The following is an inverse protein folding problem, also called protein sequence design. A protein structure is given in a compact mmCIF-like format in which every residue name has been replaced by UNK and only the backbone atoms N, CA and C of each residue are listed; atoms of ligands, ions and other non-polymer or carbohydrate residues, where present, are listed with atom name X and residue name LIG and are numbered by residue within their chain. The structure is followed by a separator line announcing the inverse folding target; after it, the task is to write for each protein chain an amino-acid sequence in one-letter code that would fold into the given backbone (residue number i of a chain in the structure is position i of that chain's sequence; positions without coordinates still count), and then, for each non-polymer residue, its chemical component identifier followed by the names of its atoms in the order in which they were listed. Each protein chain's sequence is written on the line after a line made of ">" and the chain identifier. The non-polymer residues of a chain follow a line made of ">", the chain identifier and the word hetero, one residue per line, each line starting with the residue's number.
data_IF_022826718129
#
_entry.id   IF_022826718129
#
_cell.length_a   1.000
_cell.length_b   1.000
_cell.length_c   1.000
_cell.angle_alpha   90.00
_cell.angle_beta   90.00
_cell.angle_gamma   90.00
#
_symmetry.space_group_name_H-M   'P 1'
#
loop_
_entity.id
_entity.type
_entity.pdbx_description
1 polymer ?
#
# COMPACT_ATOMS: atom_id res chain seq x y z
N UNK A 1 28.81 -2.96 9.96
CA UNK A 1 27.07 -3.52 10.04
C UNK A 1 26.30 -2.83 8.86
N UNK A 2 25.51 -3.63 8.18
CA UNK A 2 24.82 -3.83 7.05
C UNK A 2 23.49 -4.00 7.54
N UNK A 3 22.58 -2.62 7.55
CA UNK A 3 21.00 -2.49 6.99
C UNK A 3 20.67 -3.08 5.68
N UNK A 4 20.04 -4.37 5.67
CA UNK A 4 19.06 -4.92 4.58
C UNK A 4 17.99 -3.61 4.12
N UNK A 5 17.73 -3.89 3.30
CA UNK A 5 16.49 -2.70 2.73
C UNK A 5 15.52 -3.11 3.39
N UNK A 6 14.82 -2.16 4.13
CA UNK A 6 13.59 -2.08 4.78
C UNK A 6 12.25 -1.55 4.72
N UNK A 7 10.88 -2.00 4.25
CA UNK A 7 10.23 -1.75 3.50
C UNK A 7 8.83 -1.34 4.37
N UNK A 8 8.34 -0.10 4.63
CA UNK A 8 7.20 0.28 5.22
C UNK A 8 6.23 -0.99 5.48
N UNK A 9 5.31 -0.78 6.82
CA UNK A 9 5.03 -2.15 7.20
C UNK A 9 4.96 -3.77 7.32
N UNK A 10 6.19 -3.73 6.27
CA UNK A 10 6.91 -4.81 6.36
C UNK A 10 7.83 -5.56 7.44
N UNK A 11 7.76 -6.58 8.16
CA UNK A 11 9.06 -7.01 9.41
C UNK A 11 10.48 -6.64 8.43
N UNK A 12 11.28 -5.16 8.74
CA UNK A 12 12.47 -5.41 8.81
C UNK A 12 13.50 -6.08 9.71
N UNK A 13 14.42 -7.01 8.59
CA UNK A 13 15.34 -7.72 9.94
C UNK A 13 16.42 -6.91 9.57
N UNK A 14 17.20 -6.47 10.86
CA UNK A 14 18.42 -5.63 10.67
C UNK A 14 19.71 -6.98 11.85
N UNK A 15 20.58 -7.27 10.66
CA UNK A 15 21.63 -7.46 11.41
C UNK A 15 22.66 -6.81 11.88
N UNK A 16 23.27 -7.21 13.20
CA UNK A 16 24.28 -6.23 13.95
C UNK A 16 25.57 -7.16 13.81
N UNK A 17 26.14 -7.42 13.57
CA UNK A 17 27.76 -7.66 13.27
C UNK A 17 29.31 -7.41 13.96
N UNK A 18 29.51 -7.81 14.80
CA UNK A 18 30.86 -7.41 15.71
C UNK A 18 31.68 -8.62 16.52
N UNK A 19 32.61 -8.15 17.26
CA UNK A 19 32.75 -8.96 18.22
C UNK A 19 32.47 -9.52 19.96
N UNK A 20 31.87 -10.90 19.75
CA UNK A 20 31.62 -10.42 21.85
C UNK A 20 30.52 -10.21 21.95
N UNK A 21 29.48 -10.69 20.92
CA UNK A 21 27.78 -10.13 20.80
C UNK A 21 27.21 -11.23 21.66
N UNK A 22 27.48 -12.04 22.18
CA UNK A 22 27.39 -13.04 23.09
C UNK A 22 27.29 -12.70 24.64
N UNK A 23 27.60 -11.33 24.95
CA UNK A 23 27.85 -10.97 25.99
C UNK A 23 26.76 -10.26 26.32
N UNK A 24 25.27 -9.87 25.81
CA UNK A 24 24.31 -9.79 25.92
C UNK A 24 24.02 -8.07 25.12
N UNK A 25 23.87 -7.90 24.42
CA UNK A 25 23.18 -6.54 23.51
C UNK A 25 22.02 -6.17 23.79
N UNK A 26 21.67 -4.45 23.49
CA UNK A 26 20.07 -4.28 23.45
C UNK A 26 20.09 -3.32 22.37
N UNK A 27 19.05 -3.73 21.72
CA UNK A 27 18.95 -2.24 20.60
C UNK A 27 18.10 -1.56 21.16
N UNK A 28 17.63 -0.50 20.30
CA UNK A 28 16.98 0.65 20.65
C UNK A 28 16.93 1.35 19.53
N UNK A 29 15.35 1.65 19.62
CA UNK A 29 15.17 2.84 18.39
C UNK A 29 15.21 4.35 18.30
N UNK A 30 15.69 5.06 18.19
CA UNK A 30 16.06 6.48 18.53
C UNK A 30 15.94 7.64 17.76
N UNK A 31 15.54 7.19 16.74
CA UNK A 31 14.54 8.24 15.57
C UNK A 31 13.84 7.05 14.83
N UNK A 32 12.64 7.40 13.98
CA UNK A 32 11.36 6.47 13.37
C UNK A 32 10.33 6.06 14.71
N UNK A 33 9.66 5.36 13.51
CA UNK A 33 9.04 4.37 14.72
C UNK A 33 8.79 2.88 13.83
N UNK A 34 9.49 1.87 14.94
CA UNK A 34 9.50 0.61 14.21
C UNK A 34 8.26 -0.31 15.60
N UNK A 35 7.16 -1.31 15.08
CA UNK A 35 7.05 -2.30 15.82
C UNK A 35 7.45 -3.24 16.47
N UNK A 36 7.04 -4.01 17.83
CA UNK A 36 7.40 -5.29 17.68
C UNK A 36 8.82 -5.52 17.86
N UNK A 37 9.89 -4.36 18.17
CA UNK A 37 10.79 -4.67 18.14
C UNK A 37 11.68 -5.83 19.13
N UNK A 38 11.88 -7.14 18.28
CA UNK A 38 12.29 -8.11 18.90
C UNK A 38 13.85 -9.20 18.34
N UNK A 39 14.42 -9.99 19.07
CA UNK A 39 15.61 -10.55 18.68
C UNK A 39 14.90 -12.17 18.18
N UNK A 40 15.55 -11.92 16.46
CA UNK A 40 15.17 -12.93 15.94
C UNK A 40 16.70 -14.20 16.28
N UNK A 41 15.76 -15.73 16.61
CA UNK A 41 15.96 -16.95 17.17
C UNK A 41 17.74 -16.94 15.85
N UNK A 42 18.86 -17.51 16.34
CA UNK A 42 19.83 -18.09 15.67
C UNK A 42 21.29 -17.47 16.09
N UNK A 43 21.16 -16.48 16.74
CA UNK A 43 22.10 -15.27 17.03
C UNK A 43 23.50 -16.12 17.04
N UNK A 44 25.03 -15.44 17.04
CA UNK A 44 25.85 -16.42 17.41
C UNK A 44 26.89 -15.15 18.07
N UNK A 45 28.32 -15.52 18.60
CA UNK A 45 28.91 -14.38 19.26
C UNK A 45 29.43 -12.87 18.48
N UNK A 46 29.47 -13.47 16.62
CA UNK A 46 29.62 -12.73 15.79
C UNK A 46 28.30 -11.85 15.42
N UNK A 47 27.16 -12.04 15.48
CA UNK A 47 26.00 -12.05 14.78
C UNK A 47 24.46 -11.74 15.69
N UNK A 48 23.96 -10.56 15.56
CA UNK A 48 22.80 -10.51 16.46
C UNK A 48 21.94 -10.62 14.99
N UNK A 49 20.39 -10.63 14.78
CA UNK A 49 19.53 -10.36 14.41
C UNK A 49 18.19 -9.99 15.07
N UNK A 50 17.91 -8.26 14.82
CA UNK A 50 16.54 -7.82 15.44
C UNK A 50 15.32 -7.83 14.17
N UNK A 51 14.20 -8.13 14.40
CA UNK A 51 12.84 -7.92 13.50
C UNK A 51 12.20 -6.52 14.11
N UNK A 52 11.56 -5.65 13.01
CA UNK A 52 10.67 -4.94 14.07
C UNK A 52 9.82 -4.43 12.58
N UNK A 53 8.75 -4.18 13.01
CA UNK A 53 7.91 -3.51 11.38
C UNK A 53 8.07 -2.15 11.67
N UNK A 54 8.75 -1.41 10.68
CA UNK A 54 8.46 0.01 10.51
C UNK A 54 7.08 0.92 10.12
N UNK A 55 7.40 1.95 11.06
CA UNK A 55 5.45 2.76 10.62
C UNK A 55 5.44 4.16 10.60
N UNK A 56 7.17 4.98 9.91
CA UNK A 56 7.23 6.40 9.94
C UNK A 56 8.52 6.01 8.30
N UNK A 57 7.89 7.15 7.59
CA UNK A 57 9.15 7.13 6.62
C UNK A 57 10.19 7.43 6.91
N UNK A 58 11.46 7.61 6.25
CA UNK A 58 12.51 8.09 6.08
C UNK A 58 13.96 7.58 7.07
N UNK A 59 14.68 8.46 7.48
CA UNK A 59 15.74 7.89 9.19
C UNK A 59 14.78 6.77 9.73
N UNK A 60 15.36 5.50 10.03
CA UNK A 60 15.05 4.76 11.12
C UNK A 60 16.11 4.30 11.91
N UNK A 61 16.70 4.86 12.84
CA UNK A 61 17.89 4.58 13.63
C UNK A 61 17.63 4.30 14.68
N UNK A 62 18.76 3.15 14.91
CA UNK A 62 18.38 2.09 16.21
C UNK A 62 20.35 2.49 16.90
N UNK A 63 19.86 2.45 18.46
CA UNK A 63 21.56 2.44 18.88
C UNK A 63 21.52 1.38 19.79
N UNK A 64 22.80 0.35 19.50
CA UNK A 64 23.26 -0.94 20.02
C UNK A 64 23.80 -0.25 21.32
N UNK A 65 23.70 -0.96 22.08
CA UNK A 65 24.82 -0.79 23.68
C UNK A 65 24.94 -2.23 23.83
N UNK A 66 25.88 -2.25 24.75
CA UNK A 66 26.67 -3.57 25.71
C UNK A 66 25.39 -3.70 26.42
N UNK A 67 25.54 -4.91 27.23
CA UNK A 67 25.23 -4.80 28.55
C UNK A 67 25.29 -4.11 29.57
N UNK A 68 26.24 -3.26 29.93
CA UNK A 68 26.57 -1.97 30.46
C UNK A 68 25.81 -0.69 30.34
N UNK A 69 24.80 -0.91 28.94
CA UNK A 69 24.84 0.38 28.64
C UNK A 69 25.48 0.65 27.71
N UNK A 70 26.48 0.87 27.76
CA UNK A 70 27.25 1.73 26.98
C UNK A 70 27.21 2.17 25.38
N UNK A 71 26.99 3.10 24.60
CA UNK A 71 26.86 2.77 23.43
C UNK A 71 28.10 2.26 22.35
N UNK A 72 27.93 0.98 21.47
CA UNK A 72 28.46 0.61 20.83
C UNK A 72 28.52 0.64 19.28
N UNK A 73 27.58 0.90 19.63
CA UNK A 73 27.01 1.04 17.59
C UNK A 73 25.88 1.71 17.27
N UNK A 74 25.58 2.45 15.96
CA UNK A 74 24.37 2.80 15.80
C UNK A 74 24.16 2.51 14.20
N UNK A 75 22.95 1.78 13.98
CA UNK A 75 22.18 1.72 12.64
C UNK A 75 21.44 2.56 12.09
N UNK A 76 21.45 2.72 10.84
CA UNK A 76 20.40 3.98 10.40
C UNK A 76 19.74 2.90 8.93
N UNK A 77 19.12 2.94 8.56
CA UNK A 77 18.27 2.47 7.60
C UNK A 77 16.84 3.34 7.11
N UNK A 78 17.04 3.60 5.37
CA UNK A 78 16.16 4.77 5.07
C UNK A 78 14.99 4.08 4.61
N UNK A 79 13.39 4.52 5.28
CA UNK A 79 12.30 3.74 5.02
C UNK A 79 11.76 4.63 3.96
N UNK A 80 11.86 4.07 2.49
CA UNK A 80 11.03 5.34 1.73
C UNK A 80 9.50 4.50 1.56
N UNK A 81 8.32 5.46 0.83
CA UNK A 81 7.68 5.36 0.36
C UNK A 81 6.84 3.92 0.01
N UNK A 82 6.02 3.24 0.30
CA UNK A 82 5.93 2.12 -0.03
C UNK A 82 5.55 1.98 -1.81
N UNK A 83 5.93 1.06 -2.47
CA UNK A 83 5.53 0.52 -3.90
C UNK A 83 4.25 -0.35 -4.07
N UNK A 84 3.59 -0.71 -3.94
CA UNK A 84 2.83 -1.64 -5.06
C UNK A 84 2.52 -1.84 -6.57
N UNK A 85 3.05 -2.88 -6.74
CA UNK A 85 3.13 -3.26 -8.19
C UNK A 85 2.18 -4.02 -8.49
N UNK A 86 0.94 -3.59 -8.86
CA UNK A 86 0.06 -4.89 -10.14
C UNK A 86 0.41 -5.23 -11.44
N UNK A 87 0.31 -6.17 -11.22
CA UNK A 87 1.25 -7.15 -12.59
C UNK A 87 -0.27 -7.38 -13.31
N UNK A 88 -0.07 -7.27 -15.05
CA UNK A 88 -1.32 -7.49 -15.57
C UNK A 88 -1.07 -8.02 -16.87
N UNK A 89 -1.67 -8.93 -17.61
CA UNK A 89 -1.52 -9.45 -19.04
C UNK A 89 -0.64 -8.61 -19.80
N UNK A 90 -1.05 -7.36 -19.72
CA UNK A 90 -0.31 -6.20 -20.42
C UNK A 90 0.73 -5.59 -20.54
N UNK A 91 1.45 -5.65 -18.88
CA UNK A 91 2.40 -5.02 -18.37
C UNK A 91 2.56 -4.72 -16.76
N UNK A 92 2.86 -3.87 -16.20
CA UNK A 92 2.57 -3.58 -14.97
C UNK A 92 2.68 -1.94 -14.70
N UNK A 93 1.44 -1.89 -13.56
CA UNK A 93 1.49 -0.64 -12.76
C UNK A 93 2.08 -0.70 -11.57
N UNK A 94 3.33 0.39 -11.54
CA UNK A 94 3.52 1.11 -9.93
C UNK A 94 2.88 1.79 -9.09
N UNK A 95 2.38 1.69 -8.51
CA UNK A 95 1.76 3.00 -7.14
C UNK A 95 2.67 2.84 -5.64
N UNK A 96 3.13 3.87 -5.92
CA UNK A 96 3.71 4.87 -5.00
C UNK A 96 2.62 5.53 -3.96
N UNK A 97 2.50 5.27 -2.40
CA UNK A 97 1.23 4.78 -1.61
C UNK A 97 2.05 6.23 -0.45
N UNK A 98 1.73 7.03 0.25
CA UNK A 98 1.35 7.80 1.01
C UNK A 98 0.81 7.79 2.49
N UNK A 99 1.91 7.32 3.09
CA UNK A 99 1.55 6.66 4.68
C UNK A 99 1.26 7.76 5.73
N UNK A 100 1.86 9.02 5.18
CA UNK A 100 2.20 10.25 6.23
C UNK A 100 0.56 10.82 5.77
N UNK A 101 -0.43 10.83 4.64
CA UNK A 101 -1.22 11.68 4.44
C UNK A 101 -2.62 11.10 4.48
N UNK A 102 -2.37 9.67 4.58
CA UNK A 102 -3.04 8.28 4.82
C UNK A 102 -2.74 7.40 4.89
N UNK A 103 -2.13 7.28 6.76
CA UNK A 103 -2.01 6.39 7.22
C UNK A 103 -2.68 5.07 7.43
N UNK A 104 -4.19 5.31 7.74
CA UNK A 104 -5.37 4.11 7.91
C UNK A 104 -5.53 3.52 6.22
N UNK A 105 -5.63 4.10 5.18
CA UNK A 105 -5.90 3.62 3.77
C UNK A 105 -5.17 2.80 3.35
N UNK A 106 -3.57 3.63 3.38
CA UNK A 106 -2.19 2.97 2.91
C UNK A 106 -2.11 1.89 3.68
N UNK A 107 -2.24 1.52 4.83
CA UNK A 107 -2.29 0.43 5.70
C UNK A 107 -3.35 -0.71 5.24
N UNK A 108 -4.18 -0.43 4.81
CA UNK A 108 -5.58 -1.27 4.20
C UNK A 108 -5.61 -1.75 3.18
N UNK A 109 -4.82 -0.75 2.05
CA UNK A 109 -4.44 -1.71 1.09
C UNK A 109 -3.22 -1.95 1.31
N UNK A 110 -2.01 -1.79 1.77
CA UNK A 110 -1.53 -2.65 1.71
C UNK A 110 -1.42 -4.05 2.36
N UNK A 111 -2.77 -4.13 3.15
CA UNK A 111 -2.90 -5.91 3.86
C UNK A 111 -3.44 -6.84 2.91
N UNK A 112 -4.34 -5.76 2.06
CA UNK A 112 -5.06 -6.79 1.07
C UNK A 112 -4.09 -7.22 -0.22
N UNK A 113 -2.87 -5.84 -0.54
CA UNK A 113 -2.13 -6.41 -1.56
C UNK A 113 -1.15 -8.29 -1.06
N UNK A 114 -0.88 -7.43 0.11
CA UNK A 114 0.18 -8.68 0.89
C UNK A 114 -0.68 -9.78 1.07
N UNK A 115 -2.08 -9.82 1.45
CA UNK A 115 -2.49 -10.95 1.56
C UNK A 115 -3.05 -11.74 0.79
N UNK A 116 -2.89 -11.18 -0.84
CA UNK A 116 -3.02 -11.63 -1.93
C UNK A 116 -4.52 -11.34 -2.50
N UNK A 117 -5.62 -10.46 -1.93
CA UNK A 117 -6.68 -10.37 -2.24
C UNK A 117 -6.73 -9.73 -3.78
N UNK A 118 -5.93 -8.95 -4.28
CA UNK A 118 -5.92 -8.49 -5.51
C UNK A 118 -5.50 -9.40 -6.44
N UNK A 119 -4.84 -10.57 -6.62
CA UNK A 119 -4.86 -11.60 -7.23
C UNK A 119 -5.98 -12.07 -7.90
N UNK A 120 -6.00 -12.25 -9.27
CA UNK A 120 -6.88 -12.49 -10.19
C UNK A 120 -8.36 -11.56 -9.68
N UNK A 121 -7.79 -10.04 -9.51
CA UNK A 121 -9.24 -9.34 -9.50
C UNK A 121 -9.43 -8.53 -10.73
N UNK A 122 -10.62 -7.77 -11.13
CA UNK A 122 -10.98 -7.20 -12.34
C UNK A 122 -11.06 -5.54 -11.81
N UNK A 123 -10.35 -5.11 -12.66
CA UNK A 123 -10.44 -3.45 -13.39
C UNK A 123 -12.08 -3.33 -13.78
N UNK A 124 -13.28 -3.27 -13.01
CA UNK A 124 -14.37 -3.55 -13.21
C UNK A 124 -15.69 -3.01 -13.37
N UNK A 125 -14.62 -1.08 -13.45
CA UNK A 125 -15.12 -0.03 -14.05
C UNK A 125 -14.74 0.37 -14.44
N UNK A 126 -14.67 1.35 -15.88
CA UNK A 126 -13.59 1.56 -16.50
C UNK A 126 -14.43 2.71 -17.31
N UNK A 127 -13.77 4.22 -16.97
CA UNK A 127 -14.79 5.74 -17.74
C UNK A 127 -13.46 6.17 -18.59
N UNK A 128 -13.57 6.68 -19.63
CA UNK A 128 -12.68 7.16 -20.78
C UNK A 128 -12.85 8.59 -19.89
N UNK A 129 -11.54 9.16 -19.58
CA UNK A 129 -11.53 10.60 -19.40
C UNK A 129 -11.85 11.07 -17.96
N UNK A 130 -12.15 9.86 -17.36
CA UNK A 130 -12.42 9.56 -15.45
C UNK A 130 -11.83 9.33 -14.48
N UNK A 131 -11.77 7.27 -14.57
CA UNK A 131 -11.19 6.77 -13.47
C UNK A 131 -11.16 5.17 -14.13
N UNK A 132 -10.41 4.36 -14.11
CA UNK A 132 -10.53 2.91 -13.76
C UNK A 132 -10.38 2.34 -12.62
N UNK A 133 -11.44 1.60 -12.18
CA UNK A 133 -11.77 1.00 -10.90
C UNK A 133 -11.59 0.14 -10.53
N UNK A 134 -10.94 -1.03 -9.84
CA UNK A 134 -10.74 -2.45 -9.74
C UNK A 134 -10.81 -2.59 -8.35
N UNK A 135 -10.31 -3.76 -7.92
CA UNK A 135 -10.17 -4.44 -6.29
C UNK A 135 -11.52 -5.19 -5.75
N UNK A 136 -12.18 -5.23 -6.14
CA UNK A 136 -13.59 -5.69 -5.43
C UNK A 136 -14.25 -7.11 -6.53
N UNK A 137 -14.07 -7.10 -7.54
CA UNK A 137 -14.35 -8.74 -8.50
C UNK A 137 -13.78 -9.59 -9.19
N UNK A 138 -13.89 -11.03 -9.47
CA UNK A 138 -12.93 -11.68 -10.12
C UNK A 138 -13.64 -11.89 -11.20
N UNK A 139 -13.04 -12.50 -12.62
CA UNK A 139 -13.56 -13.11 -13.74
C UNK A 139 -14.65 -14.22 -13.63
N UNK A 140 -15.75 -14.12 -14.43
CA UNK A 140 -16.82 -15.18 -14.49
C UNK A 140 -17.71 -14.80 -13.93
N UNK A 141 -18.04 -14.12 -13.18
CA UNK A 141 -19.03 -13.97 -11.97
C UNK A 141 -19.10 -12.36 -11.58
N UNK A 142 -20.10 -11.47 -12.83
CA UNK A 142 -20.10 -10.23 -12.90
C UNK A 142 -21.79 -9.84 -12.37
N UNK A 143 -22.24 -10.72 -10.76
CA UNK A 143 -23.47 -10.55 -10.11
C UNK A 143 -22.72 -9.96 -8.71
N UNK A 144 -23.20 -8.94 -8.06
CA UNK A 144 -23.04 -7.85 -6.50
C UNK A 144 -22.64 -9.21 -5.69
N UNK A 145 -23.25 -10.17 -5.64
CA UNK A 145 -23.31 -11.32 -4.82
C UNK A 145 -21.81 -12.01 -4.85
N UNK A 146 -20.50 -11.82 -5.64
CA UNK A 146 -19.48 -12.25 -6.21
C UNK A 146 -18.46 -11.36 -5.92
N UNK A 147 -18.96 -9.91 -4.57
CA UNK A 147 -17.75 -9.47 -4.03
C UNK A 147 -17.04 -10.05 -3.30
N UNK A 148 -15.52 -10.20 -3.15
CA UNK A 148 -14.83 -11.22 -2.25
C UNK A 148 -15.13 -10.73 -0.84
N UNK A 149 -14.93 -11.25 0.50
CA UNK A 149 -15.16 -10.88 1.29
C UNK A 149 -14.31 -10.11 1.88
N UNK A 150 -14.64 -8.88 2.25
CA UNK A 150 -13.61 -7.93 2.71
C UNK A 150 -13.38 -8.03 4.23
N UNK A 151 -12.25 -6.89 4.73
CA UNK A 151 -12.29 -6.50 5.82
C UNK A 151 -13.15 -5.31 6.13
N UNK A 152 -13.16 -5.13 7.95
CA UNK A 152 -14.13 -3.78 7.92
C UNK A 152 -13.81 -2.78 6.93
N UNK A 153 -14.69 -1.96 7.28
CA UNK A 153 -14.54 -0.36 6.48
C UNK A 153 -13.49 0.05 7.33
N UNK A 154 -13.24 1.32 6.66
CA UNK A 154 -11.70 2.27 7.26
C UNK A 154 -12.45 3.55 7.49
N UNK A 155 -11.92 4.24 8.19
CA UNK A 155 -12.47 5.84 8.32
C UNK A 155 -11.44 6.54 7.08
N UNK A 156 -12.55 7.75 6.59
CA UNK A 156 -12.28 8.19 5.31
C UNK A 156 -11.22 9.57 6.00
N UNK A 157 -10.18 9.03 4.86
CA UNK A 157 -8.73 10.52 5.23
C UNK A 157 -8.82 11.28 4.17
N UNK A 158 -10.37 11.39 3.34
CA UNK A 158 -10.18 12.48 2.28
C UNK A 158 -9.65 14.09 2.54
N UNK A 159 -9.57 14.50 3.84
CA UNK A 159 -9.50 15.78 4.23
C UNK A 159 -7.67 16.00 5.10
N UNK A 160 -6.58 15.26 3.82
CA UNK A 160 -5.45 15.26 4.09
C UNK A 160 -4.94 15.91 3.07
N UNK A 161 -5.18 17.00 2.56
CA UNK A 161 -4.77 17.60 1.37
C UNK A 161 -4.00 17.26 -0.31
N UNK A 162 -4.88 15.99 -0.55
CA UNK A 162 -4.22 15.16 -1.77
C UNK A 162 -5.76 15.28 -2.45
N UNK A 163 -5.22 15.89 -3.95
CA UNK A 163 -6.15 16.28 -4.79
C UNK A 163 -6.95 15.05 -5.43
N UNK A 164 -7.74 14.32 -6.37
CA UNK A 164 -7.97 13.11 -7.63
C UNK A 164 -7.72 13.80 -8.99
N UNK A 165 -6.00 14.44 -9.08
CA UNK A 165 -5.56 14.61 -10.11
C UNK A 165 -5.03 13.66 -10.76
N UNK A 166 -4.95 13.64 -12.09
CA UNK A 166 -4.69 12.37 -13.19
C UNK A 166 -2.91 11.66 -12.44
N UNK A 167 -3.12 10.27 -12.64
CA UNK A 167 -2.09 9.33 -12.18
C UNK A 167 -2.58 9.33 -10.45
N UNK A 168 -3.15 10.02 -10.21
CA UNK A 168 -3.90 9.52 -8.55
C UNK A 168 -4.48 8.32 -8.00
N UNK A 169 -4.27 8.13 -7.03
CA UNK A 169 -5.03 6.61 -6.82
C UNK A 169 -5.96 6.99 -5.25
N UNK A 170 -6.83 7.05 -5.83
CA UNK A 170 -8.07 6.95 -4.86
C UNK A 170 -9.10 5.52 -4.15
N UNK A 171 -9.32 5.93 -2.71
CA UNK A 171 -10.67 4.44 -2.13
C UNK A 171 -11.62 4.54 -2.90
N UNK A 172 -12.09 3.78 -3.97
CA UNK A 172 -13.90 4.13 -3.90
C UNK A 172 -14.69 3.54 -2.55
N UNK A 173 -15.74 4.07 -2.25
CA UNK A 173 -16.45 4.08 -1.37
C UNK A 173 -18.39 4.02 -1.60
N UNK A 174 -19.21 3.57 -0.87
CA UNK A 174 -20.66 3.90 -0.90
C UNK A 174 -20.83 5.58 -0.55
N UNK A 175 -22.09 5.88 -0.05
CA UNK A 175 -22.20 7.28 -0.31
C UNK A 175 -22.44 7.19 1.13
N UNK A 176 -22.09 6.49 2.05
CA UNK A 176 -21.51 6.35 3.84
C UNK A 176 -20.08 6.57 3.59
N UNK A 177 -19.32 7.96 4.14
CA UNK A 177 -17.99 8.44 4.20
C UNK A 177 -16.90 7.07 4.47
N UNK A 178 -17.36 6.33 5.66
CA UNK A 178 -16.39 5.62 6.29
C UNK A 178 -17.16 3.88 5.99
N UNK A 179 -16.98 3.57 4.52
CA UNK A 179 -17.08 2.76 3.45
C UNK A 179 -16.53 2.19 2.84
N UNK A 180 -15.39 2.56 2.71
CA UNK A 180 -13.94 2.11 1.75
C UNK A 180 -13.70 0.54 2.73
N UNK A 181 -13.47 -0.15 1.47
CA UNK A 181 -13.16 -1.68 1.98
C UNK A 181 -11.97 -1.73 1.49
N UNK A 182 -12.27 -2.57 0.02
CA UNK A 182 -10.94 -2.88 -0.73
C UNK A 182 -10.83 -2.23 -2.28
N UNK A 183 -12.26 -1.65 -2.42
CA UNK A 183 -11.83 -1.38 -4.05
C UNK A 183 -11.47 -0.08 -3.95
N UNK A 184 -10.29 0.41 -5.37
CA UNK A 184 -9.92 1.49 -5.51
C UNK A 184 -10.01 1.83 -6.91
N UNK A 185 -9.67 3.28 -6.86
CA UNK A 185 -9.68 3.91 -8.57
C UNK A 185 -8.44 4.86 -8.73
N UNK A 186 -7.95 4.85 -10.02
CA UNK A 186 -6.66 5.53 -10.67
C UNK A 186 -7.60 6.46 -11.65
N UNK A 187 -6.97 7.52 -11.17
CA UNK A 187 -7.57 8.79 -12.14
C UNK A 187 -6.90 8.97 -13.69
N UNK A 188 -7.41 8.89 -14.35
CA UNK A 188 -7.01 8.95 -15.61
C UNK A 188 -7.26 10.72 -16.00
N UNK A 189 -7.95 11.96 -15.72
CA UNK A 189 -8.12 13.45 -15.52
C UNK A 189 -7.97 13.80 -14.31
N UNK A 190 -7.86 14.98 -14.22
CA UNK A 190 -8.14 16.33 -13.22
C UNK A 190 -9.60 15.83 -12.65
N UNK A 191 -9.94 15.25 -11.79
CA UNK A 191 -11.50 15.01 -10.96
C UNK A 191 -11.63 15.81 -9.96
N UNK A 192 -11.06 17.08 -9.92
CA UNK A 192 -11.07 17.97 -8.54
C UNK A 192 -12.88 17.94 -7.88
N UNK A 193 -13.91 17.86 -8.63
CA UNK A 193 -14.92 17.57 -8.15
C UNK A 193 -15.03 16.39 -7.12
N UNK A 194 -14.26 14.93 -7.03
CA UNK A 194 -14.23 14.14 -6.47
C UNK A 194 -13.38 14.36 -4.72
N UNK A 195 -12.66 15.78 -5.07
CA UNK A 195 -11.80 15.82 -3.84
C UNK A 195 -12.81 16.81 -2.49
N UNK A 196 -11.78 16.27 -1.09
CA UNK A 196 -12.37 17.03 -0.29
C UNK A 196 -13.02 18.45 0.10
N UNK A 197 -13.98 19.23 0.02
CA UNK A 197 -15.00 20.17 0.22
C UNK A 197 -15.41 20.91 1.43
N UNK A 198 -16.13 19.77 2.16
CA UNK A 198 -16.24 20.00 3.40
C UNK A 198 -16.88 18.81 4.07
N UNK A 199 -17.91 18.65 5.15
CA UNK A 199 -17.93 17.20 5.86
C UNK A 199 -19.45 16.65 5.20
N UNK A 200 -19.88 17.39 4.41
CA UNK A 200 -21.30 17.37 3.66
C UNK A 200 -20.95 17.00 2.34
N UNK A 201 -19.74 17.62 1.73
CA UNK A 201 -19.11 16.72 0.30
C UNK A 201 -17.64 16.29 0.79
N UNK A 202 -17.76 15.14 1.54
CA UNK A 202 -16.29 14.79 1.81
C UNK A 202 -15.61 14.37 0.68
N UNK A 203 -15.85 13.95 -0.39
CA UNK A 203 -14.42 13.52 -1.38
C UNK A 203 -14.33 12.07 -1.00
N UNK A 204 -13.34 11.68 -1.94
CA UNK A 204 -12.41 10.43 -2.15
C UNK A 204 -11.40 10.41 -1.60
N UNK A 205 -10.77 9.54 -0.70
CA UNK A 205 -9.54 9.83 -0.09
C UNK A 205 -8.19 9.07 -1.07
N UNK A 206 -7.42 10.23 -1.43
CA UNK A 206 -6.59 10.13 -2.48
C UNK A 206 -5.56 9.33 -1.35
N UNK A 207 -4.59 8.35 -1.75
CA UNK A 207 -3.60 7.73 -0.94
C UNK A 207 -2.30 7.16 -1.68
N UNK A 208 -2.14 7.57 -2.82
CA UNK A 208 -1.00 7.70 -3.57
C UNK A 208 -0.91 7.67 -4.70
N UNK A 209 0.01 7.20 -6.10
CA UNK A 209 -0.28 7.86 -7.52
C UNK A 209 0.58 6.47 -8.52
N UNK A 210 0.69 6.74 -9.39
CA UNK A 210 1.34 5.58 -10.43
C UNK A 210 2.20 6.56 -10.77
N UNK A 211 3.04 5.62 -10.44
CA UNK A 211 4.75 6.27 -10.97
C UNK A 211 5.17 5.61 -11.73
N UNK A 212 5.13 4.14 -12.46
CA UNK A 212 5.34 3.92 -13.69
C UNK A 212 4.13 2.80 -14.15
N UNK A 213 3.88 3.02 -15.85
CA UNK A 213 2.76 2.28 -16.52
C UNK A 213 1.14 3.43 -16.33
N UNK A 214 1.77 4.49 -16.18
CA UNK A 214 0.55 5.44 -16.86
C UNK A 214 -0.01 5.26 -18.10
N UNK A 215 0.55 5.39 -18.71
CA UNK A 215 0.40 4.34 -20.56
C UNK A 215 -0.63 3.40 -20.71
N UNK A 216 -0.41 2.51 -19.64
CA UNK A 216 -1.13 1.28 -19.37
C UNK A 216 -2.70 1.54 -18.98
N UNK A 217 -2.53 2.30 -17.77
CA UNK A 217 -3.76 2.84 -17.03
C UNK A 217 -4.94 3.58 -18.41
N UNK A 218 -4.07 4.57 -19.02
CA UNK A 218 -4.71 4.97 -20.15
C UNK A 218 -5.32 4.18 -20.89
N UNK A 219 -4.60 3.55 -21.54
CA UNK A 219 -5.32 2.33 -22.66
C UNK A 219 -6.37 1.41 -21.78
N UNK A 220 -5.95 1.59 -20.71
CA UNK A 220 -7.05 0.42 -20.06
C UNK A 220 -8.50 1.03 -20.14
N UNK A 221 -8.27 2.81 -19.79
CA UNK A 221 -9.30 3.53 -19.53
C UNK A 221 -10.44 3.86 -20.94
N UNK A 222 -9.43 3.38 -22.31
CA UNK A 222 -10.58 3.74 -23.69
C UNK A 222 -10.92 2.13 -23.57
N UNK A 223 -11.11 0.89 -23.77
CA UNK A 223 -11.41 -0.20 -23.54
C UNK A 223 -12.79 -0.42 -24.16
N UNK A 224 -13.23 -1.21 -24.89
CA UNK A 224 -14.68 -1.12 -25.03
C UNK A 224 -15.42 -1.48 -23.73
N UNK A 225 -16.53 -1.21 -23.36
CA UNK A 225 -17.17 -1.43 -22.13
C UNK A 225 -18.79 -2.30 -22.49
N UNK A 226 -18.94 -2.70 -21.67
CA UNK A 226 -20.51 -2.98 -21.89
C UNK A 226 -21.21 -2.71 -20.00
N UNK A 227 -22.23 -3.07 -20.15
CA UNK A 227 -23.45 -2.79 -19.00
C UNK A 227 -23.80 -4.63 -18.51
N UNK A 228 -23.63 -4.63 -17.47
CA UNK A 228 -24.11 -6.44 -16.67
C UNK A 228 -24.82 -5.75 -15.53
N UNK A 229 -26.16 -5.51 -15.61
CA UNK A 229 -27.44 -4.84 -15.14
C UNK A 229 -27.74 -6.02 -14.07
N UNK A 230 -28.33 -5.84 -12.88
CA UNK A 230 -28.21 -4.57 -12.59
C UNK A 230 -27.15 -3.94 -12.04
N UNK A 231 -25.64 -4.46 -12.08
CA UNK A 231 -24.60 -3.92 -10.67
C UNK A 231 -23.39 -3.01 -11.41
N UNK A 232 -23.21 -3.66 -12.57
CA UNK A 232 -21.71 -3.06 -13.26
C UNK A 232 -21.97 -2.51 -14.47
N UNK A 233 -21.72 -0.90 -14.49
CA UNK A 233 -21.24 0.21 -15.27
C UNK A 233 -20.48 -0.23 -16.05
N UNK A 234 -20.55 0.09 -17.36
CA UNK A 234 -18.85 0.01 -17.99
C UNK A 234 -17.95 -0.84 -17.78
N UNK A 235 -18.19 -2.51 -17.33
CA UNK A 235 -17.25 -3.41 -17.37
C UNK A 235 -16.80 -3.69 -18.63
N UNK A 236 -15.54 -3.82 -18.93
CA UNK A 236 -14.68 -4.06 -19.91
C UNK A 236 -15.23 -5.52 -20.72
N UNK A 237 -15.48 -5.13 -22.13
CA UNK A 237 -15.73 -6.37 -22.47
C UNK A 237 -14.87 -7.66 -22.75
N UNK A 238 -13.51 -7.12 -22.51
CA UNK A 238 -12.45 -8.00 -22.19
C UNK A 238 -11.97 -8.26 -20.89
N UNK A 239 -11.71 -8.76 -20.00
CA UNK A 239 -12.13 -8.69 -18.52
C UNK A 239 -10.37 -8.82 -18.32
N UNK A 240 -10.17 -6.93 -17.93
CA UNK A 240 -8.81 -6.58 -17.28
C UNK A 240 -8.49 -7.26 -16.05
N UNK A 241 -7.71 -7.77 -15.97
CA UNK A 241 -7.53 -8.81 -14.82
C UNK A 241 -6.01 -8.45 -14.34
N UNK A 242 -5.75 -8.06 -12.63
CA UNK A 242 -5.16 -8.34 -12.15
C UNK A 242 -4.60 -9.15 -11.22
N UNK A 243 -3.60 -9.65 -12.32
CA UNK A 243 -2.87 -11.18 -12.29
C UNK A 243 -2.17 -11.23 -10.34
N UNK A 244 -1.40 -10.08 -9.82
CA UNK A 244 -1.51 -10.11 -8.95
C UNK A 244 -0.62 -8.89 -8.35
N UNK A 245 -0.78 -8.49 -6.97
CA UNK A 245 -0.14 -7.27 -6.48
C UNK A 245 0.50 -7.42 -5.06
N UNK A 246 1.62 -6.36 -5.25
CA UNK A 246 2.87 -7.18 -4.06
C UNK A 246 3.52 -5.73 -4.10
N UNK A 247 4.31 -5.38 -2.67
CA UNK A 247 4.89 -4.77 -2.39
C UNK A 247 5.91 -5.25 -2.41
N UNK A 248 6.85 -4.05 -3.45
CA UNK A 248 8.34 -4.36 -4.38
C UNK A 248 9.35 -3.67 -3.55
N UNK A 249 8.93 -2.16 -2.57
CA UNK A 249 9.84 -1.26 -2.22
C UNK A 249 8.64 -0.70 -0.34
#
# INVERSE_FOLDING_TARGET
>A
MAATSAAYGSDAVWAVSGLNLDRGIALTITSGTCDGLTEVPGGSAFQRRYSCRPRSLGDLVAQVSDAGGSRIATLRVVIPKPVVQLDLEQGTIDLELDPVAAPVTVQNFLDYANGGFYDNTLFHRVIAGFVIQGGGYTPGSPNPEFQAPTQPAIVLESNNGLSNLRGTLAMARTNEPNSATSQFFINVADNTALDYSSEEQPGYAVFGRVTAGLELVDAISVVPTRSVPPALLNLPVTDVVVLGARQVR
#
